data_IF_554730299645
#
_entry.id   IF_554730299645
#
_cell.length_a   1.000
_cell.length_b   1.000
_cell.length_c   1.000
_cell.angle_alpha   90.00
_cell.angle_beta   90.00
_cell.angle_gamma   90.00
#
_symmetry.space_group_name_H-M   'P 1'
#
loop_
_entity.id
_entity.type
_entity.pdbx_description
1 polymer ?
#
# COMPACT_ATOMS: atom_id res chain seq x y z
N UNK A 1 -0.45 -14.59 -9.47
CA UNK A 1 -0.50 -14.03 -7.91
C UNK A 1 0.84 -14.08 -7.38
N UNK A 2 1.29 -13.03 -7.40
CA UNK A 2 2.76 -13.10 -7.01
C UNK A 2 3.08 -13.53 -5.68
N UNK A 3 4.28 -14.57 -5.39
CA UNK A 3 4.59 -15.29 -4.40
C UNK A 3 5.42 -15.35 -3.73
N UNK A 4 5.94 -13.97 -3.69
CA UNK A 4 6.96 -13.19 -3.13
C UNK A 4 6.26 -12.25 -2.44
N UNK A 5 7.44 -12.44 -1.00
CA UNK A 5 7.04 -10.93 -0.07
C UNK A 5 7.40 -9.49 -0.98
N UNK A 6 6.79 -8.92 -0.35
CA UNK A 6 7.06 -7.60 -0.63
C UNK A 6 7.59 -6.61 0.50
N UNK A 7 9.21 -6.05 0.20
CA UNK A 7 9.31 -5.28 0.95
C UNK A 7 8.79 -3.87 1.74
N UNK A 8 8.60 -3.86 3.15
CA UNK A 8 7.78 -3.08 3.87
C UNK A 8 8.27 -1.78 3.69
N UNK A 9 10.26 -1.73 3.55
CA UNK A 9 10.58 -0.32 3.28
C UNK A 9 10.37 0.07 2.09
N UNK A 10 10.57 -0.69 1.30
CA UNK A 10 10.29 -0.28 -0.07
C UNK A 10 8.92 0.48 -0.19
N UNK A 11 7.92 0.01 0.51
CA UNK A 11 6.19 0.44 -0.08
C UNK A 11 6.23 2.12 0.46
N UNK A 12 7.02 1.88 1.74
CA UNK A 12 7.23 2.89 2.72
C UNK A 12 7.84 4.29 2.12
N UNK A 13 9.26 3.90 1.37
CA UNK A 13 9.67 5.22 0.77
C UNK A 13 9.06 5.16 -0.51
N UNK A 14 8.48 4.31 -1.12
CA UNK A 14 7.77 4.96 -2.39
C UNK A 14 6.05 5.88 -1.62
N UNK A 15 5.47 5.40 -0.45
CA UNK A 15 4.19 6.36 -0.38
C UNK A 15 5.02 7.27 0.71
N UNK A 16 6.25 7.88 1.05
CA UNK A 16 6.63 8.92 1.61
C UNK A 16 7.45 9.94 0.44
N UNK A 17 7.91 9.72 -0.81
CA UNK A 17 8.04 10.90 -1.96
C UNK A 17 6.63 10.41 -2.87
N UNK A 18 5.98 10.06 -3.07
CA UNK A 18 4.58 9.64 -4.15
C UNK A 18 3.54 9.83 -3.08
N UNK A 19 3.47 9.95 -2.72
CA UNK A 19 1.62 9.70 -1.41
C UNK A 19 1.14 8.44 -1.88
N UNK A 20 -0.18 8.98 -2.21
CA UNK A 20 -1.10 7.80 -2.79
C UNK A 20 -0.27 6.90 -4.36
N UNK A 21 0.19 7.30 -5.17
CA UNK A 21 0.87 6.92 -5.78
C UNK A 21 1.76 5.52 -5.74
N UNK A 22 2.30 6.02 -4.28
CA UNK A 22 3.75 5.03 -3.94
C UNK A 22 2.70 3.74 -3.63
N UNK A 23 1.20 3.81 -3.62
CA UNK A 23 0.50 2.69 -2.78
C UNK A 23 0.51 1.39 -3.99
N UNK A 24 0.67 1.70 -4.96
CA UNK A 24 0.56 0.96 -6.15
C UNK A 24 1.55 -0.27 -6.43
N UNK A 25 2.72 0.44 -5.36
CA UNK A 25 3.23 -0.91 -5.29
C UNK A 25 2.77 -2.36 -3.71
N UNK A 26 1.75 -1.80 -3.15
CA UNK A 26 1.23 -2.74 -2.25
C UNK A 26 -0.03 -2.61 -2.52
N UNK A 27 -0.64 -2.36 -3.20
CA UNK A 27 -2.18 -2.58 -3.35
C UNK A 27 -2.54 -1.67 -4.50
N UNK A 28 -3.15 -1.79 -5.89
CA UNK A 28 -3.87 -1.15 -6.64
C UNK A 28 -4.99 -0.14 -6.56
N UNK A 29 -5.99 -1.56 -5.88
CA UNK A 29 -7.80 -0.90 -5.54
C UNK A 29 -7.49 0.26 -4.25
N UNK A 30 -6.59 0.33 -3.70
CA UNK A 30 -6.36 1.14 -2.16
C UNK A 30 -5.55 2.71 -3.04
N UNK A 31 -4.67 2.08 -3.85
CA UNK A 31 -4.02 3.88 -4.58
C UNK A 31 -5.01 4.61 -5.44
N UNK A 32 -5.89 3.70 -6.02
CA UNK A 32 -6.76 4.36 -7.18
C UNK A 32 -7.72 4.90 -6.47
N UNK A 33 -8.43 4.48 -5.42
CA UNK A 33 -9.01 5.10 -4.23
C UNK A 33 -8.88 6.19 -3.39
N UNK A 34 -7.65 6.04 -2.87
CA UNK A 34 -6.49 7.42 -2.28
C UNK A 34 -6.59 8.33 -3.51
N UNK A 35 -5.77 7.83 -4.63
CA UNK A 35 -5.56 8.87 -5.48
C UNK A 35 -6.90 9.91 -6.17
N UNK A 36 -7.61 9.39 -6.14
CA UNK A 36 -9.39 10.24 -6.54
C UNK A 36 -9.80 10.96 -5.46
N UNK A 37 -9.40 10.82 -4.07
CA UNK A 37 -9.89 10.63 -2.91
C UNK A 37 -8.76 12.46 -2.83
N UNK A 38 -7.40 12.59 -3.02
CA UNK A 38 -6.48 13.58 -3.41
C UNK A 38 -6.80 14.29 -4.08
N UNK A 39 -7.46 14.00 -5.67
CA UNK A 39 -7.63 14.72 -6.70
C UNK A 39 -8.74 15.60 -6.16
N UNK A 40 -9.91 14.92 -5.36
CA UNK A 40 -11.35 15.45 -5.11
C UNK A 40 -10.49 16.57 -4.35
N UNK A 41 -10.19 16.62 -3.49
CA UNK A 41 -9.91 17.19 -2.43
C UNK A 41 -8.65 17.85 -2.37
N UNK A 42 -8.36 18.48 -3.98
CA UNK A 42 -7.23 19.03 -3.83
C UNK A 42 -7.13 20.88 -4.20
N UNK A 43 -8.49 21.06 -4.44
CA UNK A 43 -9.30 22.64 -3.87
C UNK A 43 -8.54 23.14 -2.38
N UNK A 44 -8.04 22.25 -1.71
CA UNK A 44 -8.16 22.17 -0.18
C UNK A 44 -6.07 21.93 -0.11
N UNK A 45 -5.18 22.40 0.54
CA UNK A 45 -3.98 21.82 1.15
C UNK A 45 -4.27 20.41 1.97
N UNK A 46 -5.00 20.40 2.84
CA UNK A 46 -5.33 19.77 4.10
C UNK A 46 -5.71 17.98 3.45
N UNK A 47 -6.49 18.26 2.61
CA UNK A 47 -7.10 17.04 1.61
C UNK A 47 -5.59 16.12 1.20
N UNK A 48 -5.06 16.76 0.49
CA UNK A 48 -3.85 16.21 -0.23
C UNK A 48 -2.60 15.71 0.98
N UNK A 49 -2.95 16.17 2.30
CA UNK A 49 -1.50 16.05 3.47
C UNK A 49 -2.53 15.06 4.00
N UNK A 50 -3.12 15.14 4.60
CA UNK A 50 -3.99 13.62 5.18
C UNK A 50 -4.03 12.36 3.92
N UNK A 51 -4.21 12.39 2.88
CA UNK A 51 -4.27 11.58 1.96
C UNK A 51 -3.01 10.87 1.81
N UNK A 52 -1.87 11.70 1.77
CA UNK A 52 -0.67 11.11 2.26
C UNK A 52 0.16 10.54 2.95
N UNK A 53 -0.28 10.77 4.31
CA UNK A 53 -0.25 10.30 5.54
C UNK A 53 -1.30 8.46 5.66
N UNK A 54 -2.42 8.82 5.15
CA UNK A 54 -3.32 7.68 5.39
C UNK A 54 -2.28 6.55 4.22
N UNK A 55 -1.90 7.00 3.08
CA UNK A 55 -1.27 6.53 2.15
C UNK A 55 -0.12 5.84 2.52
N UNK A 56 0.92 6.39 3.69
CA UNK A 56 2.02 5.41 3.86
C UNK A 56 1.32 4.65 5.28
N UNK A 57 0.44 4.87 5.85
CA UNK A 57 -0.15 3.61 6.80
C UNK A 57 -1.12 2.38 5.88
N UNK A 58 -1.67 3.13 4.70
CA UNK A 58 -2.51 1.77 3.84
C UNK A 58 -1.25 0.92 3.29
N UNK A 59 -0.21 1.36 3.23
CA UNK A 59 0.60 1.19 2.11
C UNK A 59 1.59 0.24 3.16
N UNK A 60 1.94 0.37 4.44
CA UNK A 60 2.26 -0.90 5.36
C UNK A 60 1.76 -1.81 5.89
N UNK A 61 -0.05 -1.47 6.26
CA UNK A 61 -0.76 -2.63 6.50
C UNK A 61 -0.69 -3.14 5.12
N UNK A 62 -1.20 -2.92 3.73
CA UNK A 62 -1.17 -3.65 2.63
C UNK A 62 -0.41 -4.84 2.25
N UNK A 63 0.85 -4.22 2.42
CA UNK A 63 2.17 -4.79 2.59
C UNK A 63 2.19 -6.12 3.06
N UNK A 64 2.08 -5.52 5.07
CA UNK A 64 2.50 -6.82 5.89
C UNK A 64 0.77 -8.04 5.88
N UNK A 65 -0.31 -7.56 5.57
CA UNK A 65 -1.33 -8.50 4.86
C UNK A 65 -1.14 -9.09 3.72
N UNK A 66 -0.31 -8.99 2.63
CA UNK A 66 0.34 -9.12 1.72
C UNK A 66 1.39 -10.89 2.11
N UNK A 67 2.48 -10.11 2.83
CA UNK A 67 3.44 -10.90 2.93
C UNK A 67 2.70 -12.34 3.60
N UNK A 68 2.21 -11.98 4.99
CA UNK A 68 1.50 -12.63 5.84
C UNK A 68 0.46 -13.86 5.44
N UNK A 69 -0.06 -13.75 4.20
CA UNK A 69 -0.92 -14.28 2.95
C UNK A 69 0.03 -15.29 2.22
N UNK A 70 1.65 -14.52 1.86
CA UNK A 70 2.08 -15.66 1.43
C UNK A 70 2.73 -16.53 2.16
N UNK A 71 3.45 -16.02 3.59
CA UNK A 71 3.52 -17.18 4.50
C UNK A 71 2.85 -18.39 4.85
N UNK A 72 1.71 -18.31 5.06
CA UNK A 72 0.28 -19.10 5.11
C UNK A 72 0.52 -19.78 4.07
N UNK A 73 0.28 -19.21 2.69
CA UNK A 73 0.23 -20.63 1.72
C UNK A 73 1.64 -21.41 1.32
N UNK A 74 2.43 -21.03 2.03
CA UNK A 74 4.02 -21.42 2.06
C UNK A 74 3.57 -22.50 3.03
N UNK A 75 3.65 -22.54 4.17
CA UNK A 75 3.43 -23.46 5.57
C UNK A 75 2.12 -24.40 4.94
N UNK A 76 0.87 -24.29 4.21
CA UNK A 76 0.14 -24.72 3.79
C UNK A 76 0.50 -26.03 2.84
N UNK A 77 1.12 -25.50 1.76
CA UNK A 77 2.11 -26.09 0.91
C UNK A 77 3.35 -26.66 1.46
N UNK A 78 4.63 -27.12 2.05
CA UNK A 78 4.72 -27.51 2.98
C UNK A 78 4.58 -28.57 3.81
N UNK A 79 3.58 -28.49 4.58
CA UNK A 79 2.13 -29.75 5.39
C UNK A 79 2.26 -30.39 4.60
N UNK A 80 1.89 -30.61 3.38
CA UNK A 80 1.74 -31.34 2.25
C UNK A 80 2.22 -32.25 1.66
#
# INVERSE_FOLDING_TARGET
MNLNEKSRLVSFLLTLFFGPLGLFYSSIAAALVLCIIAFMSASTIIGPIICWILAMAIGDHCTYKHNKNILQIKDLISSK
#
